data_IF_596128137297
#
_entry.id   IF_596128137297
#
_cell.length_a   1.000
_cell.length_b   1.000
_cell.length_c   1.000
_cell.angle_alpha   90.00
_cell.angle_beta   90.00
_cell.angle_gamma   90.00
#
_symmetry.space_group_name_H-M   'P 1'
#
loop_
_entity.id
_entity.type
_entity.pdbx_description
1 polymer ?
2 non-polymer ?
3 water ?
#
# COMPACT_ATOMS: atom_id res chain seq x y z
N UNK A 4 -3.39 -11.16 12.49
CA UNK A 4 -2.76 -10.17 11.56
C UNK A 4 -1.66 -9.38 12.28
N UNK A 5 -0.46 -9.30 11.67
CA UNK A 5 0.61 -8.50 12.28
C UNK A 5 0.33 -7.05 11.92
N UNK A 6 1.06 -6.10 12.50
CA UNK A 6 0.99 -4.70 12.01
C UNK A 6 1.56 -4.57 10.59
N UNK A 7 1.07 -3.59 9.82
CA UNK A 7 1.55 -3.39 8.48
C UNK A 7 2.70 -2.44 8.50
N UNK A 8 3.47 -2.45 7.41
CA UNK A 8 4.50 -1.49 7.16
C UNK A 8 5.53 -1.42 8.29
N UNK A 9 5.75 -2.55 8.96
CA UNK A 9 6.61 -2.66 10.14
C UNK A 9 7.49 -3.93 10.04
N UNK A 10 8.81 -3.82 10.15
CA UNK A 10 9.63 -5.04 10.14
C UNK A 10 9.16 -6.11 11.15
N UNK A 11 8.96 -7.32 10.61
CA UNK A 11 8.46 -8.45 11.37
C UNK A 11 9.62 -9.39 11.50
N UNK A 12 10.03 -9.63 12.74
CA UNK A 12 11.17 -10.49 13.02
C UNK A 12 10.86 -12.00 12.88
N UNK A 13 11.89 -12.83 12.93
CA UNK A 13 11.74 -14.25 12.71
C UNK A 13 10.60 -14.85 13.57
N UNK A 14 10.57 -14.51 14.87
CA UNK A 14 9.56 -15.10 15.76
C UNK A 14 8.11 -14.74 15.33
N UNK A 15 7.91 -13.55 14.78
CA UNK A 15 6.60 -13.17 14.27
C UNK A 15 6.27 -14.01 13.00
N UNK A 16 7.25 -14.20 12.11
CA UNK A 16 7.12 -15.03 10.93
C UNK A 16 6.73 -16.49 11.26
N UNK A 17 7.42 -17.09 12.21
CA UNK A 17 7.06 -18.46 12.63
C UNK A 17 5.66 -18.53 13.21
N UNK A 18 5.26 -17.54 13.98
CA UNK A 18 3.90 -17.51 14.48
C UNK A 18 2.88 -17.39 13.36
N UNK A 19 3.27 -16.81 12.21
CA UNK A 19 2.39 -16.75 11.04
C UNK A 19 2.56 -17.95 10.13
N UNK A 20 3.36 -18.93 10.56
CA UNK A 20 3.63 -20.14 9.78
C UNK A 20 4.49 -19.87 8.58
N UNK A 21 5.36 -18.86 8.64
CA UNK A 21 6.28 -18.55 7.58
C UNK A 21 7.63 -19.11 8.03
N UNK A 22 8.22 -20.03 7.25
CA UNK A 22 9.35 -20.81 7.70
C UNK A 22 10.71 -20.19 7.49
N UNK A 23 11.68 -20.82 8.12
CA UNK A 23 13.05 -20.62 7.73
C UNK A 23 13.11 -20.78 6.22
N UNK A 24 14.02 -20.06 5.58
CA UNK A 24 15.08 -19.19 6.17
C UNK A 24 14.70 -17.71 6.46
N UNK A 25 13.44 -17.38 6.37
CA UNK A 25 13.03 -15.97 6.42
C UNK A 25 13.09 -15.43 7.84
N UNK A 26 13.69 -14.24 8.00
CA UNK A 26 13.83 -13.58 9.29
C UNK A 26 13.34 -12.15 9.33
N UNK A 27 12.96 -11.59 8.19
CA UNK A 27 12.60 -10.16 8.04
C UNK A 27 11.44 -10.04 7.06
N UNK A 28 10.29 -9.58 7.56
CA UNK A 28 9.04 -9.55 6.79
C UNK A 28 8.38 -8.18 6.85
N UNK A 29 7.55 -7.90 5.88
CA UNK A 29 6.78 -6.65 5.90
C UNK A 29 5.45 -6.96 5.33
N UNK A 30 4.41 -6.54 6.06
CA UNK A 30 3.05 -6.86 5.69
C UNK A 30 2.33 -5.68 5.00
N UNK A 31 1.43 -6.03 4.08
CA UNK A 31 0.60 -5.03 3.38
C UNK A 31 -0.63 -5.80 2.86
N UNK A 32 -1.46 -5.12 2.10
CA UNK A 32 -2.71 -5.65 1.59
C UNK A 32 -2.92 -5.26 0.11
N UNK A 33 -3.46 -6.20 -0.65
CA UNK A 33 -3.69 -5.98 -2.07
C UNK A 33 -4.61 -4.82 -2.33
N UNK A 34 -4.23 -3.96 -3.25
CA UNK A 34 -5.10 -2.86 -3.69
C UNK A 34 -5.86 -3.14 -4.99
N UNK A 35 -7.01 -2.52 -5.13
CA UNK A 35 -7.77 -2.57 -6.37
C UNK A 35 -6.96 -2.23 -7.64
N UNK A 36 -6.11 -1.19 -7.55
CA UNK A 36 -5.27 -0.71 -8.65
C UNK A 36 -4.22 -1.71 -9.09
N UNK A 37 -3.92 -2.70 -8.26
CA UNK A 37 -3.00 -3.79 -8.60
C UNK A 37 -3.59 -4.94 -9.37
N UNK A 38 -4.92 -4.96 -9.45
CA UNK A 38 -5.61 -6.00 -10.17
C UNK A 38 -5.65 -5.80 -11.68
N UNK A 39 -5.44 -6.90 -12.39
CA UNK A 39 -5.40 -6.91 -13.86
C UNK A 39 -6.80 -7.19 -14.34
N UNK A 40 -6.97 -7.18 -15.66
CA UNK A 40 -8.29 -7.26 -16.28
C UNK A 40 -9.08 -8.52 -15.95
N UNK A 41 -8.46 -9.52 -15.31
CA UNK A 41 -9.32 -10.60 -14.77
C UNK A 41 -9.42 -10.76 -13.30
N UNK A 42 -9.12 -9.71 -12.56
CA UNK A 42 -9.33 -9.77 -11.13
C UNK A 42 -8.18 -10.30 -10.35
N UNK A 43 -7.04 -10.58 -10.99
CA UNK A 43 -5.85 -11.00 -10.27
C UNK A 43 -4.77 -9.95 -10.18
N UNK A 44 -4.01 -10.02 -9.09
CA UNK A 44 -2.88 -9.13 -8.90
C UNK A 44 -1.97 -9.36 -10.12
N UNK A 45 -1.58 -8.24 -10.73
CA UNK A 45 -0.82 -8.24 -11.97
C UNK A 45 0.62 -8.57 -11.66
N UNK A 46 1.31 -9.13 -12.66
CA UNK A 46 2.61 -9.73 -12.44
C UNK A 46 3.62 -8.70 -11.97
N UNK A 47 3.43 -7.41 -12.29
CA UNK A 47 4.43 -6.48 -11.88
C UNK A 47 4.25 -6.03 -10.43
N UNK A 48 3.05 -6.22 -9.88
CA UNK A 48 2.83 -5.76 -8.51
C UNK A 48 3.76 -6.51 -7.56
N UNK A 49 3.92 -7.81 -7.79
CA UNK A 49 4.87 -8.57 -6.96
C UNK A 49 6.27 -7.94 -6.91
N UNK A 50 6.76 -7.58 -8.07
CA UNK A 50 8.13 -7.03 -8.21
C UNK A 50 8.22 -5.67 -7.54
N UNK A 51 7.10 -4.94 -7.52
CA UNK A 51 7.00 -3.66 -6.83
C UNK A 51 7.06 -3.86 -5.32
N UNK A 52 6.37 -4.89 -4.83
CA UNK A 52 6.40 -5.26 -3.40
C UNK A 52 7.85 -5.61 -2.93
N UNK A 53 8.57 -6.36 -3.76
CA UNK A 53 9.95 -6.74 -3.46
C UNK A 53 10.86 -5.51 -3.46
N UNK A 54 10.63 -4.61 -4.39
CA UNK A 54 11.32 -3.33 -4.39
C UNK A 54 11.09 -2.47 -3.12
N UNK A 55 9.81 -2.30 -2.76
CA UNK A 55 9.42 -1.60 -1.56
C UNK A 55 10.12 -2.19 -0.35
N UNK A 56 10.16 -3.50 -0.31
CA UNK A 56 10.81 -4.20 0.77
C UNK A 56 12.29 -3.85 0.91
N UNK A 57 12.97 -3.74 -0.21
CA UNK A 57 14.41 -3.52 -0.20
C UNK A 57 14.81 -2.24 0.49
N UNK A 58 13.96 -1.21 0.47
CA UNK A 58 14.37 0.11 0.97
C UNK A 58 14.61 0.10 2.53
N UNK A 59 13.62 -0.29 3.32
CA UNK A 59 13.86 -0.44 4.77
C UNK A 59 14.87 -1.54 5.09
N UNK A 60 14.82 -2.63 4.33
CA UNK A 60 15.71 -3.76 4.57
C UNK A 60 17.21 -3.32 4.47
N UNK A 61 17.55 -2.54 3.47
CA UNK A 61 18.94 -2.18 3.22
C UNK A 61 19.46 -1.13 4.20
N UNK A 62 18.54 -0.37 4.80
CA UNK A 62 18.85 0.51 5.89
C UNK A 62 19.08 -0.35 7.17
N UNK A 63 18.17 -1.27 7.45
CA UNK A 63 18.34 -2.20 8.58
C UNK A 63 19.64 -3.00 8.49
N UNK A 64 20.06 -3.35 7.28
CA UNK A 64 21.29 -4.11 7.09
C UNK A 64 22.58 -3.25 6.95
N UNK A 65 22.43 -1.93 7.09
CA UNK A 65 23.52 -1.01 7.18
C UNK A 65 24.23 -0.72 5.91
N UNK A 66 23.51 -0.92 4.80
CA UNK A 66 24.08 -0.69 3.49
C UNK A 66 24.00 0.80 3.12
N UNK A 67 22.92 1.45 3.54
CA UNK A 67 22.64 2.83 3.17
C UNK A 67 21.74 3.47 4.22
N UNK A 68 21.95 4.76 4.45
CA UNK A 68 20.99 5.54 5.26
C UNK A 68 20.22 6.51 4.40
N UNK A 69 20.48 6.46 3.10
CA UNK A 69 19.75 7.30 2.14
C UNK A 69 19.98 8.80 2.32
N UNK A 70 21.07 9.17 2.97
CA UNK A 70 21.46 10.57 3.03
C UNK A 70 22.04 11.08 1.72
N UNK A 71 22.30 12.40 1.66
CA UNK A 71 22.98 12.99 0.49
C UNK A 71 24.35 12.33 0.14
N UNK A 72 25.03 11.74 1.14
CA UNK A 72 26.34 11.11 0.92
C UNK A 72 26.22 9.66 0.41
N UNK A 73 25.13 8.98 0.77
CA UNK A 73 25.03 7.51 0.68
C UNK A 73 25.16 6.95 -0.75
N UNK A 74 25.41 5.64 -0.87
CA UNK A 74 25.57 5.05 -2.21
C UNK A 74 24.31 5.05 -3.06
N UNK A 75 24.51 5.09 -4.37
CA UNK A 75 23.46 4.87 -5.30
C UNK A 75 23.20 3.35 -5.45
N UNK A 76 21.95 2.95 -5.33
CA UNK A 76 21.55 1.57 -5.48
C UNK A 76 21.04 1.37 -6.90
N UNK A 77 21.66 0.45 -7.62
CA UNK A 77 21.30 0.21 -9.02
C UNK A 77 20.86 -1.22 -9.18
N UNK A 78 19.66 -1.39 -9.70
CA UNK A 78 19.15 -2.73 -10.01
C UNK A 78 19.65 -3.27 -11.36
N UNK A 79 20.24 -4.46 -11.39
CA UNK A 79 20.76 -5.01 -12.62
C UNK A 79 19.91 -6.12 -13.18
N UNK A 80 19.15 -6.80 -12.34
CA UNK A 80 18.39 -7.97 -12.77
C UNK A 80 17.34 -8.34 -11.73
N UNK A 81 16.21 -8.88 -12.22
CA UNK A 81 15.19 -9.47 -11.32
C UNK A 81 14.69 -10.76 -11.95
N UNK A 82 14.14 -11.64 -11.12
CA UNK A 82 13.35 -12.79 -11.58
C UNK A 82 12.13 -12.81 -10.67
N UNK A 83 11.02 -13.32 -11.18
CA UNK A 83 9.85 -13.50 -10.36
C UNK A 83 9.07 -14.69 -10.84
N UNK A 84 8.55 -15.48 -9.90
CA UNK A 84 7.74 -16.65 -10.19
C UNK A 84 6.38 -16.46 -9.63
N UNK A 85 5.41 -17.11 -10.28
CA UNK A 85 3.99 -16.91 -9.98
C UNK A 85 3.40 -18.26 -9.69
N UNK A 86 3.20 -18.50 -8.39
CA UNK A 86 2.85 -19.80 -7.87
C UNK A 86 1.36 -19.88 -7.58
N UNK A 87 0.71 -18.78 -7.20
CA UNK A 87 -0.72 -18.78 -6.96
C UNK A 87 -1.29 -17.39 -7.17
N UNK A 88 -2.48 -17.33 -7.77
CA UNK A 88 -3.12 -16.05 -8.04
C UNK A 88 -3.64 -15.45 -6.77
N UNK A 90 -6.25 -12.21 -5.29
CA UNK A 90 -7.29 -11.23 -5.58
C UNK A 90 -7.38 -10.13 -4.57
N UNK A 92 -7.92 -7.46 -1.88
CA UNK A 92 -7.95 -7.35 -0.44
C UNK A 92 -7.21 -8.39 0.37
N UNK A 93 -6.42 -9.23 -0.26
CA UNK A 93 -5.70 -10.25 0.47
C UNK A 93 -4.61 -9.57 1.27
N UNK A 94 -4.43 -10.00 2.49
CA UNK A 94 -3.28 -9.59 3.25
C UNK A 94 -2.10 -10.50 2.92
N UNK A 95 -0.89 -9.93 2.96
CA UNK A 95 0.33 -10.70 2.74
C UNK A 95 1.54 -10.16 3.49
N UNK A 96 2.54 -11.02 3.59
CA UNK A 96 3.83 -10.64 4.09
C UNK A 96 4.89 -10.90 3.03
N UNK A 97 5.69 -9.86 2.74
CA UNK A 97 6.88 -9.99 1.89
C UNK A 97 8.09 -10.33 2.78
N UNK A 98 8.82 -11.40 2.45
CA UNK A 98 10.09 -11.73 3.07
C UNK A 98 11.21 -11.55 2.05
N UNK A 99 12.37 -11.12 2.54
CA UNK A 99 13.53 -10.96 1.70
C UNK A 99 14.79 -11.18 2.51
N UNK A 100 15.85 -11.56 1.82
CA UNK A 100 17.15 -11.80 2.41
C UNK A 100 18.20 -11.62 1.35
N UNK A 101 19.42 -11.36 1.79
CA UNK A 101 20.56 -11.39 0.92
C UNK A 101 20.99 -12.85 0.84
N UNK A 102 21.21 -13.36 -0.37
CA UNK A 102 21.65 -14.78 -0.55
C UNK A 102 23.10 -14.95 -0.93
N UNK A 103 23.70 -13.90 -1.49
CA UNK A 103 25.12 -13.86 -1.89
C UNK A 103 25.59 -12.41 -1.86
N UNK A 104 26.89 -12.22 -1.69
CA UNK A 104 27.46 -10.89 -1.82
C UNK A 104 28.94 -10.99 -2.15
N UNK A 105 29.42 -9.96 -2.81
CA UNK A 105 30.82 -9.84 -3.13
C UNK A 105 31.33 -8.52 -2.58
N UNK A 106 31.90 -7.65 -3.41
CA UNK A 106 32.58 -6.49 -2.88
C UNK A 106 31.68 -5.25 -2.97
N UNK A 107 31.04 -5.06 -4.12
CA UNK A 107 30.19 -3.88 -4.34
C UNK A 107 28.76 -4.21 -4.82
N UNK A 108 28.38 -5.47 -4.68
CA UNK A 108 27.12 -5.98 -5.20
C UNK A 108 26.66 -7.21 -4.45
N UNK A 109 25.36 -7.52 -4.60
CA UNK A 109 24.77 -8.62 -3.89
C UNK A 109 23.50 -9.10 -4.54
N UNK A 110 23.11 -10.33 -4.20
CA UNK A 110 21.86 -10.93 -4.68
C UNK A 110 20.90 -11.15 -3.51
N UNK A 112 16.91 -12.68 -2.36
CA UNK A 112 15.79 -13.52 -2.68
C UNK A 112 14.60 -13.03 -1.89
N UNK A 113 13.41 -13.25 -2.45
CA UNK A 113 12.15 -12.73 -1.87
C UNK A 113 11.10 -13.80 -1.97
N UNK A 114 10.08 -13.72 -1.08
CA UNK A 114 8.85 -14.49 -1.27
C UNK A 114 7.67 -13.67 -0.81
N UNK A 115 6.50 -13.99 -1.35
CA UNK A 115 5.23 -13.39 -0.95
C UNK A 115 4.41 -14.48 -0.27
N UNK A 116 3.99 -14.22 0.96
CA UNK A 116 3.19 -15.14 1.76
C UNK A 116 1.78 -14.57 2.00
N UNK A 117 0.77 -15.18 1.38
CA UNK A 117 -0.60 -14.78 1.53
C UNK A 117 -1.06 -15.25 2.89
N UNK A 118 -1.64 -14.35 3.66
CA UNK A 118 -2.13 -14.67 4.99
C UNK A 118 -3.61 -15.06 4.83
N UNK A 119 -4.09 -15.91 5.66
CA UNK A 119 -5.42 -16.41 5.39
C UNK A 119 -5.56 -17.60 6.27
N UNK A 120 -6.58 -18.39 6.02
CA UNK A 120 -6.85 -19.53 6.85
C UNK A 120 -5.63 -20.41 6.90
N UNK A 121 -4.97 -20.56 5.77
CA UNK A 121 -3.64 -21.15 5.72
C UNK A 121 -2.71 -20.19 4.97
N UNK A 122 -1.44 -20.21 5.34
CA UNK A 122 -0.47 -19.31 4.74
C UNK A 122 0.14 -20.04 3.56
N UNK A 123 0.33 -19.31 2.48
CA UNK A 123 0.67 -19.91 1.23
C UNK A 123 1.63 -18.97 0.51
N UNK A 124 2.71 -19.53 -0.02
CA UNK A 124 3.63 -18.77 -0.82
C UNK A 124 3.05 -18.59 -2.22
N UNK A 125 2.79 -17.35 -2.61
CA UNK A 125 2.21 -17.07 -3.91
C UNK A 125 3.21 -16.73 -4.99
N UNK A 126 4.42 -16.40 -4.59
CA UNK A 126 5.42 -15.98 -5.51
C UNK A 126 6.78 -16.02 -4.82
N UNK A 127 7.81 -16.26 -5.60
CA UNK A 127 9.22 -16.06 -5.21
C UNK A 127 9.89 -15.15 -6.21
N UNK A 128 10.94 -14.47 -5.78
CA UNK A 128 11.71 -13.63 -6.67
C UNK A 128 13.15 -13.39 -6.23
N UNK A 129 13.85 -12.61 -7.03
CA UNK A 129 15.25 -12.32 -6.78
C UNK A 129 15.58 -10.97 -7.39
N UNK A 130 16.67 -10.40 -6.91
CA UNK A 130 17.21 -9.17 -7.48
C UNK A 130 18.72 -9.20 -7.32
N UNK A 131 19.41 -8.57 -8.29
CA UNK A 131 20.80 -8.30 -8.18
C UNK A 131 20.96 -6.80 -8.10
N UNK A 132 21.66 -6.33 -7.05
CA UNK A 132 21.82 -4.90 -6.81
C UNK A 132 23.32 -4.57 -6.74
N UNK A 133 23.73 -3.46 -7.36
CA UNK A 133 25.10 -2.96 -7.28
C UNK A 133 25.08 -1.59 -6.62
N UNK A 134 26.23 -1.22 -6.06
CA UNK A 134 26.34 0.02 -5.33
C UNK A 134 27.35 0.90 -6.04
N UNK A 135 26.95 2.15 -6.31
CA UNK A 135 27.85 3.13 -6.94
C UNK A 135 28.04 4.37 -6.06
N UNK A 136 29.22 5.00 -6.13
CA UNK A 136 29.46 6.28 -5.47
C UNK A 136 28.50 7.29 -6.07
N UNK A 137 27.87 8.06 -5.19
CA UNK A 137 26.86 9.02 -5.59
C UNK A 137 27.44 10.09 -6.49
N UNK A 138 28.73 10.41 -6.36
CA UNK A 138 29.36 11.45 -7.20
C UNK A 138 29.79 10.99 -8.59
N UNK A 139 29.38 9.79 -9.01
CA UNK A 139 29.71 9.26 -10.32
C UNK A 139 31.10 8.65 -10.50
N UNK A 140 31.89 8.62 -9.45
CA UNK A 140 33.33 8.39 -9.62
C UNK A 140 33.80 6.93 -9.57
N UNK A 141 32.93 6.01 -9.19
CA UNK A 141 33.32 4.60 -9.06
C UNK A 141 32.31 3.72 -8.37
N UNK A 142 32.74 2.52 -8.04
CA UNK A 142 31.85 1.57 -7.38
C UNK A 142 32.01 1.72 -5.87
N UNK A 143 30.96 1.44 -5.14
CA UNK A 143 30.93 1.66 -3.74
C UNK A 143 30.97 0.32 -2.98
N UNK A 144 31.99 0.11 -2.12
CA UNK A 144 32.06 -1.16 -1.39
C UNK A 144 30.93 -1.28 -0.36
N UNK A 145 30.35 -2.48 -0.29
CA UNK A 145 29.34 -2.78 0.71
C UNK A 145 30.00 -2.47 2.05
N UNK A 146 29.36 -1.60 2.87
CA UNK A 146 29.93 -1.33 4.20
C UNK A 146 30.22 -2.60 4.99
N UNK A 147 31.27 -2.55 5.78
CA UNK A 147 31.64 -3.68 6.63
C UNK A 147 30.50 -4.22 7.53
N UNK A 148 29.74 -3.31 8.13
CA UNK A 148 28.55 -3.69 8.88
C UNK A 148 27.46 -4.38 8.03
N UNK A 149 27.36 -4.00 6.77
CA UNK A 149 26.47 -4.67 5.84
C UNK A 149 26.93 -6.13 5.62
N UNK A 150 28.21 -6.33 5.29
CA UNK A 150 28.77 -7.65 5.05
C UNK A 150 28.55 -8.56 6.26
N UNK A 151 28.77 -8.00 7.45
CA UNK A 151 28.59 -8.76 8.69
C UNK A 151 27.15 -9.09 8.93
N UNK A 152 26.24 -8.11 8.76
CA UNK A 152 24.81 -8.38 8.88
C UNK A 152 24.32 -9.41 7.87
N UNK A 153 24.86 -9.38 6.67
CA UNK A 153 24.46 -10.41 5.69
C UNK A 153 24.84 -11.81 6.18
N UNK A 154 26.02 -11.91 6.80
CA UNK A 154 26.50 -13.22 7.30
C UNK A 154 25.66 -13.66 8.51
N UNK A 155 25.41 -12.77 9.45
CA UNK A 155 24.82 -13.20 10.72
C UNK A 155 23.31 -13.21 10.69
N UNK A 156 22.71 -12.25 10.01
CA UNK A 156 21.27 -12.18 9.99
C UNK A 156 20.68 -12.94 8.84
N UNK A 157 21.33 -12.90 7.66
CA UNK A 157 20.76 -13.58 6.49
C UNK A 157 21.36 -14.97 6.31
N UNK A 158 22.36 -15.30 7.13
CA UNK A 158 22.96 -16.63 7.13
C UNK A 158 23.78 -16.95 5.89
N UNK A 159 24.35 -15.96 5.24
CA UNK A 159 25.18 -16.20 4.06
C UNK A 159 26.56 -16.66 4.58
N UNK A 160 27.16 -17.69 3.98
CA UNK A 160 28.44 -18.23 4.53
C UNK A 160 29.64 -17.24 4.37
N UNK A 161 29.93 -16.84 3.15
CA UNK A 161 30.95 -15.82 2.85
C UNK A 161 30.64 -15.19 1.44
N UNK A 162 31.66 -14.82 0.65
CA UNK A 162 31.42 -14.13 -0.65
C UNK A 162 31.47 -15.03 -1.90
N UNK B 4 0.73 7.08 15.97
CA UNK B 4 0.27 6.55 14.63
C UNK B 4 -0.89 5.57 14.83
N UNK B 5 -1.93 5.67 13.98
CA UNK B 5 -2.99 4.67 14.08
C UNK B 5 -2.55 3.38 13.38
N UNK B 6 -3.31 2.30 13.55
CA UNK B 6 -3.09 1.12 12.68
C UNK B 6 -3.45 1.47 11.22
N UNK B 7 -2.75 0.82 10.31
CA UNK B 7 -3.03 0.93 8.90
C UNK B 7 -4.17 -0.01 8.46
N UNK B 8 -4.81 0.36 7.34
CA UNK B 8 -5.81 -0.45 6.63
C UNK B 8 -6.98 -0.84 7.53
N UNK B 9 -7.31 0.05 8.46
CA UNK B 9 -8.24 -0.22 9.56
C UNK B 9 -9.14 1.00 9.66
N UNK B 10 -10.46 0.80 9.55
CA UNK B 10 -11.37 1.96 9.65
C UNK B 10 -11.15 2.71 10.95
N UNK B 11 -10.94 4.01 10.83
CA UNK B 11 -10.74 4.90 11.98
C UNK B 11 -12.01 5.71 12.22
N UNK B 12 -12.57 5.63 13.45
CA UNK B 12 -13.77 6.37 13.76
C UNK B 12 -13.47 7.80 14.17
N UNK B 13 -14.53 8.58 14.34
CA UNK B 13 -14.40 10.00 14.59
C UNK B 13 -13.49 10.28 15.79
N UNK B 14 -13.63 9.48 16.84
CA UNK B 14 -12.82 9.63 18.05
C UNK B 14 -11.34 9.61 17.73
N UNK B 15 -10.93 8.65 16.91
CA UNK B 15 -9.51 8.47 16.56
C UNK B 15 -9.04 9.63 15.70
N UNK B 16 -9.89 10.02 14.73
CA UNK B 16 -9.60 11.16 13.87
C UNK B 16 -9.36 12.45 14.71
N UNK B 17 -10.25 12.75 15.64
CA UNK B 17 -10.11 13.95 16.47
C UNK B 17 -8.81 13.92 17.26
N UNK B 18 -8.48 12.73 17.78
CA UNK B 18 -7.21 12.54 18.48
C UNK B 18 -6.03 12.80 17.57
N UNK B 19 -6.17 12.54 16.28
CA UNK B 19 -5.13 12.88 15.28
C UNK B 19 -5.23 14.33 14.73
N UNK B 20 -6.10 15.14 15.33
CA UNK B 20 -6.38 16.52 14.88
C UNK B 20 -7.13 16.61 13.54
N UNK B 21 -7.77 15.54 13.13
CA UNK B 21 -8.58 15.56 11.91
C UNK B 21 -10.01 15.95 12.33
N UNK B 22 -10.51 17.09 11.82
CA UNK B 22 -11.72 17.72 12.32
C UNK B 22 -12.98 17.13 11.72
N UNK B 23 -14.13 17.51 12.27
CA UNK B 23 -15.42 17.29 11.63
C UNK B 23 -15.41 17.99 10.28
N UNK B 24 -16.19 17.48 9.32
CA UNK B 24 -17.21 16.44 9.34
C UNK B 24 -16.74 14.98 9.19
N UNK B 25 -15.44 14.75 9.26
CA UNK B 25 -14.90 13.41 8.97
C UNK B 25 -15.16 12.42 10.09
N UNK B 26 -15.66 11.24 9.71
CA UNK B 26 -16.06 10.20 10.64
C UNK B 26 -15.42 8.85 10.30
N UNK B 27 -14.75 8.73 9.14
CA UNK B 27 -14.24 7.45 8.67
C UNK B 27 -12.93 7.73 7.96
N UNK B 28 -11.85 7.21 8.50
CA UNK B 28 -10.52 7.34 7.84
C UNK B 28 -9.84 6.02 7.65
N UNK B 29 -8.86 5.98 6.73
CA UNK B 29 -7.98 4.82 6.57
C UNK B 29 -6.55 5.28 6.38
N UNK B 30 -5.61 4.65 7.08
CA UNK B 30 -4.23 5.07 7.06
C UNK B 30 -3.40 4.15 6.16
N UNK B 31 -2.42 4.75 5.51
CA UNK B 31 -1.48 4.02 4.65
C UNK B 31 -0.22 4.87 4.60
N UNK B 32 0.78 4.43 3.84
CA UNK B 32 2.05 5.09 3.72
C UNK B 32 2.35 5.23 2.24
N UNK B 33 3.06 6.29 1.88
CA UNK B 33 3.57 6.47 0.52
C UNK B 33 4.59 5.46 0.15
N UNK B 34 4.42 4.93 -1.08
CA UNK B 34 5.35 3.99 -1.68
C UNK B 34 6.28 4.64 -2.68
N UNK B 35 7.46 4.04 -2.82
CA UNK B 35 8.42 4.50 -3.80
C UNK B 35 7.79 4.61 -5.20
N UNK B 36 7.04 3.60 -5.58
CA UNK B 36 6.40 3.59 -6.88
C UNK B 36 5.36 4.66 -7.16
N UNK B 37 4.94 5.43 -6.16
CA UNK B 37 3.98 6.49 -6.35
C UNK B 37 4.69 7.80 -6.62
N UNK B 38 6.01 7.79 -6.53
CA UNK B 38 6.80 9.03 -6.70
C UNK B 38 7.10 9.26 -8.17
N UNK B 39 6.96 10.51 -8.63
CA UNK B 39 7.15 10.90 -10.00
C UNK B 39 8.62 11.20 -10.22
N UNK B 40 8.97 11.69 -11.39
CA UNK B 40 10.40 11.90 -11.78
C UNK B 40 11.19 12.90 -10.96
N UNK B 41 10.54 13.69 -10.11
CA UNK B 41 11.32 14.53 -9.17
C UNK B 41 11.08 14.26 -7.72
N UNK B 42 10.46 13.14 -7.42
CA UNK B 42 10.46 12.64 -6.09
C UNK B 42 9.24 13.02 -5.31
N UNK B 43 8.21 13.55 -5.96
CA UNK B 43 6.92 13.81 -5.32
C UNK B 43 5.86 12.78 -5.67
N UNK B 44 4.91 12.57 -4.75
CA UNK B 44 3.81 11.68 -4.99
C UNK B 44 3.12 12.19 -6.22
N UNK B 45 2.87 11.30 -7.17
CA UNK B 45 2.31 11.72 -8.45
C UNK B 45 0.83 12.06 -8.32
N UNK B 46 0.29 12.82 -9.25
CA UNK B 46 -1.07 13.40 -9.06
C UNK B 46 -2.17 12.34 -9.05
N UNK B 47 -1.90 11.21 -9.69
CA UNK B 47 -2.92 10.13 -9.76
C UNK B 47 -2.96 9.20 -8.55
N UNK B 48 -1.86 9.11 -7.79
CA UNK B 48 -1.81 8.36 -6.54
C UNK B 48 -2.94 8.82 -5.63
N UNK B 49 -3.08 10.11 -5.47
CA UNK B 49 -4.15 10.68 -4.62
C UNK B 49 -5.55 10.14 -5.01
N UNK B 50 -5.83 10.10 -6.31
CA UNK B 50 -7.05 9.57 -6.83
C UNK B 50 -7.19 8.07 -6.55
N UNK B 51 -6.09 7.34 -6.64
CA UNK B 51 -6.07 5.90 -6.31
C UNK B 51 -6.35 5.69 -4.82
N UNK B 52 -5.81 6.56 -3.96
CA UNK B 52 -6.07 6.48 -2.52
C UNK B 52 -7.58 6.66 -2.18
N UNK B 53 -8.23 7.60 -2.87
CA UNK B 53 -9.64 7.87 -2.70
C UNK B 53 -10.49 6.70 -3.23
N UNK B 54 -10.08 6.13 -4.35
CA UNK B 54 -10.75 5.00 -4.90
C UNK B 54 -10.60 3.79 -3.95
N UNK B 55 -9.41 3.62 -3.38
CA UNK B 55 -9.18 2.53 -2.39
C UNK B 55 -10.08 2.67 -1.17
N UNK B 56 -10.27 3.92 -0.72
CA UNK B 56 -11.13 4.23 0.41
C UNK B 56 -12.58 3.80 0.13
N UNK B 57 -13.10 4.20 -1.04
CA UNK B 57 -14.45 3.88 -1.46
C UNK B 57 -14.90 2.44 -1.35
N UNK B 58 -14.07 1.50 -1.79
CA UNK B 58 -14.41 0.08 -1.77
C UNK B 58 -14.90 -0.45 -0.41
N UNK B 59 -14.07 -0.37 0.62
CA UNK B 59 -14.59 -0.75 1.95
C UNK B 59 -15.68 0.19 2.55
N UNK B 60 -15.57 1.49 2.32
CA UNK B 60 -16.54 2.43 2.80
C UNK B 60 -17.94 2.07 2.29
N UNK B 61 -18.05 1.79 1.01
CA UNK B 61 -19.37 1.57 0.40
C UNK B 61 -19.99 0.24 0.85
N UNK B 62 -19.16 -0.72 1.22
CA UNK B 62 -19.65 -1.93 1.89
C UNK B 62 -20.08 -1.65 3.33
N UNK B 63 -19.29 -0.86 4.06
CA UNK B 63 -19.63 -0.52 5.45
C UNK B 63 -20.93 0.29 5.51
N UNK B 64 -21.18 1.07 4.45
CA UNK B 64 -22.39 1.89 4.37
C UNK B 64 -23.59 1.17 3.74
N UNK B 65 -23.43 -0.11 3.44
CA UNK B 65 -24.55 -0.95 2.95
C UNK B 65 -25.05 -0.56 1.59
N UNK B 66 -24.14 -0.02 0.76
CA UNK B 66 -24.48 0.33 -0.63
C UNK B 66 -24.36 -0.92 -1.49
N UNK B 67 -23.37 -1.74 -1.20
CA UNK B 67 -23.04 -2.91 -2.03
C UNK B 67 -22.35 -3.97 -1.18
N UNK B 68 -22.47 -5.23 -1.58
CA UNK B 68 -21.68 -6.31 -1.00
C UNK B 68 -20.74 -6.86 -2.06
N UNK B 69 -20.72 -6.23 -3.24
CA UNK B 69 -19.91 -6.62 -4.41
C UNK B 69 -20.26 -7.97 -4.97
N UNK B 70 -21.40 -8.50 -4.58
CA UNK B 70 -21.86 -9.80 -5.04
C UNK B 70 -22.65 -9.69 -6.33
N UNK B 71 -23.45 -10.74 -6.62
CA UNK B 71 -24.05 -10.92 -7.94
C UNK B 71 -25.31 -10.07 -8.10
N UNK B 72 -26.05 -9.88 -7.01
CA UNK B 72 -27.18 -8.97 -7.05
C UNK B 72 -26.79 -7.57 -6.57
N UNK B 73 -25.51 -7.24 -6.56
CA UNK B 73 -25.13 -5.91 -6.13
C UNK B 73 -25.22 -4.98 -7.35
N UNK B 74 -25.36 -3.67 -7.10
CA UNK B 74 -25.26 -2.77 -8.26
C UNK B 74 -23.84 -2.77 -8.74
N UNK B 75 -23.65 -2.53 -10.04
CA UNK B 75 -22.35 -2.12 -10.50
C UNK B 75 -22.14 -0.59 -10.26
N UNK B 76 -21.04 -0.24 -9.62
CA UNK B 76 -20.72 1.15 -9.32
C UNK B 76 -19.83 1.71 -10.42
N UNK B 77 -20.27 2.85 -10.97
CA UNK B 77 -19.60 3.48 -12.08
C UNK B 77 -19.29 4.94 -11.73
N UNK B 78 -18.05 5.30 -11.93
CA UNK B 78 -17.57 6.66 -11.68
C UNK B 78 -17.95 7.57 -12.87
N UNK B 79 -18.60 8.68 -12.58
CA UNK B 79 -18.95 9.64 -13.63
C UNK B 79 -17.99 10.81 -13.73
N UNK B 80 -17.38 11.14 -12.60
CA UNK B 80 -16.59 12.33 -12.53
C UNK B 80 -15.74 12.30 -11.30
N UNK B 81 -14.54 12.85 -11.41
CA UNK B 81 -13.75 13.12 -10.20
C UNK B 81 -13.11 14.51 -10.27
N UNK B 82 -12.69 15.01 -9.11
CA UNK B 82 -11.92 16.25 -9.01
C UNK B 82 -10.90 16.04 -7.89
N UNK B 83 -9.74 16.64 -8.02
CA UNK B 83 -8.73 16.51 -7.00
C UNK B 83 -7.93 17.77 -6.97
N UNK B 84 -7.63 18.25 -5.77
CA UNK B 84 -6.80 19.45 -5.55
C UNK B 84 -5.56 19.02 -4.80
N UNK B 85 -4.50 19.78 -5.01
CA UNK B 85 -3.19 19.43 -4.54
C UNK B 85 -2.69 20.62 -3.71
N UNK B 86 -2.68 20.43 -2.39
CA UNK B 86 -2.44 21.52 -1.46
C UNK B 86 -1.02 21.52 -0.97
N UNK B 87 -0.40 20.35 -0.82
CA UNK B 87 0.98 20.31 -0.43
C UNK B 87 1.62 19.08 -1.05
N UNK B 88 2.87 19.18 -1.46
CA UNK B 88 3.56 18.10 -2.11
C UNK B 88 3.99 17.06 -1.08
N UNK B 90 6.23 13.29 -0.29
CA UNK B 90 7.45 12.55 -0.61
C UNK B 90 7.46 11.16 0.03
N UNK B 92 7.64 7.74 1.87
CA UNK B 92 7.46 7.18 3.22
C UNK B 92 6.58 7.92 4.20
N UNK B 93 5.89 8.96 3.74
CA UNK B 93 5.06 9.77 4.59
C UNK B 93 3.80 8.98 4.94
N UNK B 94 3.40 9.03 6.20
CA UNK B 94 2.19 8.37 6.65
C UNK B 94 1.04 9.33 6.45
N UNK B 95 -0.10 8.81 6.07
CA UNK B 95 -1.27 9.61 5.87
C UNK B 95 -2.54 8.88 6.22
N UNK B 96 -3.58 9.70 6.40
CA UNK B 96 -4.90 9.22 6.59
C UNK B 96 -5.79 9.77 5.50
N UNK B 97 -6.56 8.87 4.90
CA UNK B 97 -7.58 9.26 3.91
C UNK B 97 -8.94 9.27 4.65
N UNK B 98 -9.64 10.39 4.50
CA UNK B 98 -11.01 10.53 5.03
C UNK B 98 -11.90 10.69 3.83
N UNK B 99 -13.07 10.09 3.91
CA UNK B 99 -14.05 10.21 2.84
C UNK B 99 -15.44 10.13 3.45
N UNK B 100 -16.37 10.83 2.82
CA UNK B 100 -17.76 10.84 3.22
C UNK B 100 -18.65 10.89 2.00
N UNK B 101 -19.94 10.76 2.25
CA UNK B 101 -20.97 11.01 1.26
C UNK B 101 -21.44 12.39 1.60
N UNK B 102 -21.44 13.29 0.63
CA UNK B 102 -21.87 14.66 0.85
C UNK B 102 -23.27 14.93 0.34
N UNK B 103 -23.75 14.08 -0.56
CA UNK B 103 -25.03 14.27 -1.20
C UNK B 103 -25.39 12.98 -1.90
N UNK B 104 -26.68 12.66 -1.93
CA UNK B 104 -27.16 11.51 -2.64
C UNK B 104 -28.49 11.75 -3.29
N UNK B 105 -28.67 11.04 -4.40
CA UNK B 105 -29.92 11.04 -5.15
C UNK B 105 -30.41 9.61 -5.21
N UNK B 106 -31.36 9.30 -6.09
CA UNK B 106 -31.95 7.96 -6.15
C UNK B 106 -30.97 6.87 -6.60
N UNK B 107 -30.23 7.15 -7.68
CA UNK B 107 -29.36 6.19 -8.31
C UNK B 107 -27.92 6.69 -8.44
N UNK B 108 -27.56 7.70 -7.65
CA UNK B 108 -26.22 8.24 -7.70
C UNK B 108 -25.93 8.99 -6.42
N UNK B 109 -24.65 9.25 -6.19
CA UNK B 109 -24.25 9.98 -5.02
C UNK B 109 -22.89 10.65 -5.20
N UNK B 110 -22.59 11.56 -4.28
CA UNK B 110 -21.32 12.32 -4.29
C UNK B 110 -20.56 12.09 -3.03
N UNK B 112 -16.87 13.22 -0.91
CA UNK B 112 -15.77 14.17 -0.72
C UNK B 112 -14.70 13.45 0.09
N UNK B 113 -13.44 13.81 -0.18
CA UNK B 113 -12.30 13.11 0.33
C UNK B 113 -11.26 14.14 0.74
N UNK B 114 -10.37 13.74 1.64
CA UNK B 114 -9.17 14.54 1.96
C UNK B 114 -8.07 13.58 2.35
N UNK B 115 -6.83 14.07 2.21
CA UNK B 115 -5.63 13.35 2.60
C UNK B 115 -4.94 14.18 3.64
N UNK B 116 -4.72 13.57 4.82
CA UNK B 116 -4.09 14.20 5.98
C UNK B 116 -2.78 13.56 6.19
N UNK B 117 -1.73 14.35 6.02
CA UNK B 117 -0.39 13.86 6.35
C UNK B 117 -0.15 13.91 7.87
N UNK B 118 0.35 12.79 8.39
CA UNK B 118 0.73 12.65 9.80
C UNK B 118 2.21 12.85 9.86
N UNK B 119 2.62 14.10 9.92
CA UNK B 119 4.04 14.44 10.13
C UNK B 119 4.18 14.97 11.55
N UNK B 120 5.17 15.85 11.73
CA UNK B 120 5.33 16.63 12.97
C UNK B 120 4.12 17.53 13.19
N UNK B 121 3.51 17.97 12.07
CA UNK B 121 2.19 18.62 12.03
C UNK B 121 1.23 17.72 11.26
N UNK B 122 -0.04 17.80 11.60
CA UNK B 122 -1.06 17.14 10.80
C UNK B 122 -1.50 18.18 9.80
N UNK B 123 -1.55 17.82 8.53
CA UNK B 123 -1.70 18.77 7.46
C UNK B 123 -2.54 18.16 6.33
N UNK B 124 -3.52 18.88 5.84
CA UNK B 124 -4.27 18.41 4.67
C UNK B 124 -3.45 18.65 3.37
N UNK B 125 -3.02 17.59 2.70
CA UNK B 125 -2.26 17.72 1.45
C UNK B 125 -3.10 17.77 0.16
N UNK B 126 -4.38 17.41 0.25
CA UNK B 126 -5.23 17.22 -0.95
C UNK B 126 -6.67 17.04 -0.51
N UNK B 127 -7.58 17.53 -1.34
CA UNK B 127 -9.00 17.25 -1.28
C UNK B 127 -9.46 16.66 -2.59
N UNK B 128 -10.58 15.96 -2.53
CA UNK B 128 -11.10 15.29 -3.73
C UNK B 128 -12.59 15.10 -3.64
N UNK B 129 -13.18 14.75 -4.77
CA UNK B 129 -14.58 14.39 -4.84
C UNK B 129 -14.79 13.34 -5.93
N UNK B 130 -15.95 12.68 -5.87
CA UNK B 130 -16.33 11.71 -6.90
C UNK B 130 -17.83 11.68 -7.05
N UNK B 131 -18.30 11.51 -8.26
CA UNK B 131 -19.73 11.25 -8.50
C UNK B 131 -19.84 9.82 -9.03
N UNK B 132 -20.61 9.00 -8.30
CA UNK B 132 -20.79 7.58 -8.61
C UNK B 132 -22.25 7.26 -8.92
N UNK B 133 -22.46 6.49 -9.98
CA UNK B 133 -23.75 6.02 -10.44
C UNK B 133 -23.86 4.51 -10.16
N UNK B 134 -25.08 4.06 -9.92
CA UNK B 134 -25.37 2.62 -9.74
C UNK B 134 -26.10 2.14 -10.97
N UNK B 135 -25.56 1.07 -11.55
CA UNK B 135 -26.18 0.42 -12.69
C UNK B 135 -26.52 -1.01 -12.36
N UNK B 136 -27.58 -1.50 -12.98
CA UNK B 136 -27.96 -2.90 -12.95
C UNK B 136 -26.98 -3.76 -13.73
N UNK B 137 -26.43 -4.80 -13.09
CA UNK B 137 -25.45 -5.67 -13.75
C UNK B 137 -26.01 -6.35 -14.99
N UNK B 138 -27.33 -6.45 -15.09
CA UNK B 138 -27.99 -6.99 -16.28
C UNK B 138 -28.26 -5.99 -17.41
N UNK B 139 -27.75 -4.76 -17.29
CA UNK B 139 -27.85 -3.79 -18.37
C UNK B 139 -29.17 -3.06 -18.52
N UNK B 140 -30.13 -3.32 -17.63
CA UNK B 140 -31.44 -2.66 -17.71
C UNK B 140 -31.44 -1.17 -17.25
N UNK B 141 -30.29 -0.65 -16.82
CA UNK B 141 -30.17 0.78 -16.53
C UNK B 141 -29.74 1.08 -15.11
N UNK B 142 -30.25 2.18 -14.57
CA UNK B 142 -29.88 2.65 -13.26
C UNK B 142 -30.49 1.78 -12.18
N UNK B 143 -29.87 1.75 -11.02
CA UNK B 143 -30.26 0.88 -9.93
C UNK B 143 -30.31 1.82 -8.73
N UNK B 144 -31.41 1.80 -7.98
CA UNK B 144 -31.50 2.70 -6.84
C UNK B 144 -30.60 2.31 -5.69
N UNK B 145 -29.99 3.32 -5.05
CA UNK B 145 -29.22 3.07 -3.85
C UNK B 145 -30.08 2.33 -2.82
N UNK B 146 -29.58 1.19 -2.29
CA UNK B 146 -30.40 0.45 -1.33
C UNK B 146 -30.84 1.31 -0.17
N UNK B 147 -32.01 0.97 0.40
CA UNK B 147 -32.55 1.76 1.51
C UNK B 147 -31.64 1.79 2.73
N UNK B 148 -30.95 0.70 3.02
CA UNK B 148 -29.98 0.67 4.14
C UNK B 148 -28.75 1.54 3.89
N UNK B 149 -28.41 1.73 2.62
CA UNK B 149 -27.40 2.69 2.22
C UNK B 149 -27.83 4.12 2.41
N UNK B 150 -29.03 4.46 1.94
CA UNK B 150 -29.59 5.77 2.21
C UNK B 150 -29.59 6.03 3.74
N UNK B 151 -29.98 5.04 4.54
CA UNK B 151 -30.05 5.20 6.01
C UNK B 151 -28.67 5.47 6.63
N UNK B 152 -27.66 4.77 6.17
CA UNK B 152 -26.28 4.94 6.69
C UNK B 152 -25.72 6.29 6.33
N UNK B 153 -25.94 6.74 5.11
CA UNK B 153 -25.56 8.05 4.71
C UNK B 153 -26.12 9.09 5.67
N UNK B 154 -27.39 8.94 6.03
CA UNK B 154 -28.05 9.90 6.96
C UNK B 154 -27.49 9.80 8.38
N UNK B 155 -27.41 8.58 8.91
CA UNK B 155 -27.07 8.39 10.28
C UNK B 155 -25.56 8.47 10.50
N UNK B 156 -24.73 8.14 9.51
CA UNK B 156 -23.28 8.17 9.72
C UNK B 156 -22.57 9.36 9.11
N UNK B 157 -22.97 9.77 7.91
CA UNK B 157 -22.35 10.86 7.25
C UNK B 157 -23.08 12.16 7.61
N UNK B 158 -24.26 12.06 8.22
CA UNK B 158 -25.02 13.24 8.62
C UNK B 158 -25.51 14.06 7.43
N UNK B 159 -25.70 13.38 6.29
CA UNK B 159 -26.30 14.01 5.12
C UNK B 159 -27.82 13.97 5.34
N UNK B 160 -28.49 15.11 5.39
CA UNK B 160 -29.97 15.08 5.46
C UNK B 160 -30.58 14.55 4.15
N UNK B 161 -31.64 13.75 4.22
CA UNK B 161 -32.16 13.15 2.99
C UNK B 161 -32.81 14.25 2.14
N UNK B 162 -33.27 15.29 2.82
CA UNK B 162 -33.78 16.50 2.17
C UNK B 162 -32.64 17.33 1.61
#
# INVERSE_FOLDING_TARGET
GXTLPPYHTPLPAETLRALSIPAPWTFGLADRVRFGELDAIGHVNHTAYLRWYESFRLPFLKARHVTDYGPTSPRLVLKQVHCTYLAEXGXGEDYVITGRVSNFRTTSFTXEFACWRLGDAVECTSEGSAVVVLLNRDGSGRYPIPEAGRASFVTEDGVLAAG
GXTLPPYHTPLPAETLRALSIPAPWTFGLADRVRFGELDAIGHVNHTAYLRWYESFRLPFLKARHVTDYGPTSPRLVLKQVHCTYLAEXGXGEDYVITGRVSNFRTTSFTXEFACWRLGDAVECTSEGSAVVVLLNRDGSGRYPIPEAGRASFVTEDGVLAAG
#
